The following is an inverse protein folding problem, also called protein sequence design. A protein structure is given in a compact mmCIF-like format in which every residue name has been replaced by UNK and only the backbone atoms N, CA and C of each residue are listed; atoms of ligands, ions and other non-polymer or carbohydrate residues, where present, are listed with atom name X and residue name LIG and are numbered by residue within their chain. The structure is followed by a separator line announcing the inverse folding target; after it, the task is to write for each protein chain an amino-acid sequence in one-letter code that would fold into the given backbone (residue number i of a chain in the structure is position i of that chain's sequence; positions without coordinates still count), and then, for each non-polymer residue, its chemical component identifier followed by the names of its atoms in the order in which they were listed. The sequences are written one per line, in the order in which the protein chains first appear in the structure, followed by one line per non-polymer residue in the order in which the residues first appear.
data_IF_897485366209
#
_entry.id   IF_897485366209
#
_cell.length_a   1.000
_cell.length_b   1.000
_cell.length_c   1.000
_cell.angle_alpha   90.00
_cell.angle_beta   90.00
_cell.angle_gamma   90.00
#
_symmetry.space_group_name_H-M   'P 1'
#
loop_
_entity.id
_entity.type
_entity.pdbx_description
1 polymer ?
#
# COMPACT_ATOMS: atom_id res chain seq x y z
N UNK A 1 4.18 37.91 -18.60
CA UNK A 1 3.71 37.71 -17.45
C UNK A 1 3.53 36.25 -17.04
N UNK A 2 5.37 35.73 -16.56
CA UNK A 2 5.03 34.11 -15.97
C UNK A 2 3.80 33.80 -14.63
N UNK A 3 3.25 32.85 -15.23
CA UNK A 3 2.29 31.94 -14.48
C UNK A 3 2.57 31.41 -13.46
N UNK A 4 3.14 31.56 -12.37
CA UNK A 4 3.11 31.45 -11.02
C UNK A 4 2.53 30.08 -10.93
N UNK A 5 2.88 28.87 -11.51
CA UNK A 5 1.99 27.43 -11.28
C UNK A 5 2.26 26.76 -10.01
N UNK A 6 1.37 27.47 -8.84
CA UNK A 6 1.27 27.09 -7.73
C UNK A 6 0.87 25.38 -7.60
N UNK A 7 2.42 24.71 -6.95
CA UNK A 7 2.28 23.17 -6.88
C UNK A 7 0.83 22.65 -6.95
N UNK A 8 -0.18 21.88 -7.26
CA UNK A 8 -1.75 21.81 -7.06
C UNK A 8 -1.54 20.74 -5.69
N UNK A 9 -1.95 20.76 -5.21
CA UNK A 9 -2.11 20.32 -3.56
C UNK A 9 -2.73 19.13 -3.89
N UNK A 10 -1.59 18.30 -3.13
CA UNK A 10 -1.24 16.79 -3.82
C UNK A 10 -2.91 16.11 -3.23
N UNK A 11 -3.53 15.11 -3.64
CA UNK A 11 -5.13 14.66 -3.55
C UNK A 11 -4.72 14.36 -2.92
N UNK A 12 -6.51 13.99 -1.88
CA UNK A 12 -6.86 13.75 -0.42
C UNK A 12 -7.49 12.59 -0.46
N UNK A 13 -8.04 11.96 -1.96
CA UNK A 13 -8.88 10.58 -1.87
C UNK A 13 -8.49 10.71 -3.41
N UNK A 14 -8.90 9.17 -3.33
CA UNK A 14 -8.86 8.17 -4.98
C UNK A 14 -9.67 9.36 -6.27
N UNK A 15 -10.69 10.01 -5.79
CA UNK A 15 -11.73 10.13 -6.62
C UNK A 15 -11.06 11.83 -7.14
N UNK A 16 -10.12 12.43 -5.96
CA UNK A 16 -9.28 13.81 -6.59
C UNK A 16 -8.25 12.90 -7.50
N UNK A 17 -7.38 11.73 -6.97
CA UNK A 17 -6.23 11.71 -7.81
C UNK A 17 -6.68 11.20 -9.29
N UNK A 18 -7.95 10.47 -9.56
CA UNK A 18 -8.54 10.39 -10.86
C UNK A 18 -8.86 11.61 -11.55
N UNK A 19 -9.58 12.37 -10.84
CA UNK A 19 -9.46 14.05 -11.56
C UNK A 19 -8.19 14.91 -12.59
N UNK A 20 -7.33 14.45 -11.65
CA UNK A 20 -5.82 14.82 -11.83
C UNK A 20 -5.39 13.95 -13.51
N UNK A 21 -5.89 12.79 -13.48
CA UNK A 21 -5.33 11.66 -14.94
C UNK A 21 -5.99 12.63 -15.88
N UNK A 22 -5.10 12.27 -17.04
CA UNK A 22 -5.87 12.99 -18.42
C UNK A 22 -6.56 11.88 -18.87
N UNK A 23 -6.58 11.85 -20.21
CA UNK A 23 -7.61 10.69 -21.02
C UNK A 23 -6.85 9.81 -21.28
N UNK A 24 -6.13 9.46 -21.62
CA UNK A 24 -5.34 8.16 -21.95
C UNK A 24 -5.10 7.28 -20.89
N UNK A 25 -4.56 7.97 -19.36
CA UNK A 25 -4.77 7.75 -18.25
C UNK A 25 -5.76 6.97 -17.50
N UNK A 26 -7.39 7.89 -18.00
CA UNK A 26 -8.35 7.09 -17.81
C UNK A 26 -8.87 5.83 -18.47
N UNK A 27 -8.17 6.29 -19.94
CA UNK A 27 -8.69 4.92 -21.06
C UNK A 27 -8.04 3.93 -20.70
N UNK A 28 -7.15 3.86 -19.98
CA UNK A 28 -5.73 3.22 -19.91
C UNK A 28 -6.55 2.15 -17.82
N UNK A 29 -6.91 2.81 -17.35
CA UNK A 29 -7.60 2.17 -16.20
C UNK A 29 -8.94 1.51 -16.58
N UNK A 30 -9.64 1.78 -17.15
CA UNK A 30 -11.29 1.37 -17.78
C UNK A 30 -10.59 0.21 -18.42
N UNK A 31 -10.13 -0.04 -19.59
CA UNK A 31 -9.11 -1.36 -20.28
C UNK A 31 -8.37 -2.13 -19.15
N UNK A 32 -7.67 -1.83 -18.22
CA UNK A 32 -6.72 -2.57 -17.44
C UNK A 32 -8.03 -3.18 -16.55
N UNK A 33 -9.27 -2.60 -16.17
CA UNK A 33 -10.38 -2.87 -15.08
C UNK A 33 -11.87 -2.92 -15.69
N UNK A 34 -12.17 -3.78 -16.62
CA UNK A 34 -13.63 -3.78 -17.68
C UNK A 34 -14.36 -3.93 -16.50
N UNK A 35 -14.12 -3.78 -15.31
CA UNK A 35 -15.64 -3.75 -14.09
C UNK A 35 -16.02 -2.87 -14.02
N UNK A 36 -15.31 -1.79 -14.24
CA UNK A 36 -15.34 -0.14 -13.74
C UNK A 36 -16.66 0.25 -14.37
N UNK A 37 -16.83 -0.68 -15.59
CA UNK A 37 -17.89 0.28 -16.58
C UNK A 37 -18.98 -0.38 -17.08
N UNK A 38 -19.13 -1.49 -15.76
CA UNK A 38 -20.89 -2.27 -15.70
C UNK A 38 -21.08 -1.65 -14.23
N UNK A 39 -22.27 -0.98 -14.04
CA UNK A 39 -22.91 -0.27 -14.82
C UNK A 39 -22.07 0.99 -15.47
N UNK A 40 -22.04 1.54 -16.69
CA UNK A 40 -21.11 2.94 -16.96
C UNK A 40 -21.40 4.24 -15.70
N UNK A 41 -19.89 4.31 -15.20
CA UNK A 41 -20.35 5.20 -14.05
C UNK A 41 -20.58 6.73 -14.59
N UNK A 42 -21.19 7.63 -13.41
CA UNK A 42 -21.69 8.86 -13.59
C UNK A 42 -21.32 9.56 -14.08
N UNK A 43 -20.04 9.70 -12.77
CA UNK A 43 -18.46 10.43 -12.83
C UNK A 43 -17.59 9.98 -11.86
N UNK A 44 -16.31 10.78 -12.05
CA UNK A 44 -15.19 9.96 -11.22
C UNK A 44 -15.29 9.83 -9.67
N UNK A 45 -16.17 10.46 -8.90
CA UNK A 45 -16.46 9.52 -7.39
C UNK A 45 -16.84 8.41 -7.69
N UNK A 46 -17.83 8.15 -8.80
CA UNK A 46 -18.74 6.71 -8.63
C UNK A 46 -17.87 5.80 -8.94
N UNK A 47 -16.70 6.03 -10.13
CA UNK A 47 -15.66 5.54 -10.87
C UNK A 47 -14.92 5.13 -9.28
N UNK A 48 -14.64 5.87 -8.84
CA UNK A 48 -13.54 5.48 -7.77
C UNK A 48 -13.69 4.70 -6.50
N UNK A 49 -15.12 5.06 -6.01
CA UNK A 49 -15.94 3.71 -5.09
C UNK A 49 -16.44 2.77 -5.70
N UNK A 50 -16.16 2.83 -6.98
CA UNK A 50 -16.46 1.04 -7.67
C UNK A 50 -15.00 0.75 -7.71
N UNK A 51 -14.30 1.35 -8.07
CA UNK A 51 -12.57 1.00 -7.82
C UNK A 51 -11.88 0.45 -6.13
N UNK A 52 -12.49 0.83 -5.33
CA UNK A 52 -12.97 0.74 -4.10
C UNK A 52 -13.25 -0.77 -3.33
N UNK A 53 -14.31 -1.11 -4.25
CA UNK A 53 -15.61 -2.02 -3.98
C UNK A 53 -14.29 -3.59 -4.08
N UNK A 54 -14.27 -4.23 -2.93
CA UNK A 54 -13.92 -5.70 -2.64
C UNK A 54 -13.82 -6.26 -4.09
N UNK A 55 -15.17 -6.81 -4.43
CA UNK A 55 -15.26 -7.43 -5.89
C UNK A 55 -14.30 -6.83 -6.94
N UNK A 56 -13.96 -5.77 -7.13
CA UNK A 56 -13.11 -5.08 -7.96
C UNK A 56 -11.69 -4.89 -7.71
N UNK A 57 -11.59 -4.83 -6.61
CA UNK A 57 -9.94 -5.06 -6.16
C UNK A 57 -9.32 -6.47 -6.17
N UNK A 58 -10.61 -7.33 -5.43
CA UNK A 58 -9.81 -8.76 -5.91
C UNK A 58 -9.61 -9.19 -7.52
N UNK A 59 -10.41 -8.79 -8.22
CA UNK A 59 -10.34 -9.00 -9.61
C UNK A 59 -9.15 -8.21 -10.02
N UNK A 60 -8.71 -7.41 -9.74
CA UNK A 60 -7.81 -6.11 -10.17
C UNK A 60 -6.33 -7.09 -9.45
N UNK A 61 -6.42 -7.31 -8.62
CA UNK A 61 -5.46 -8.24 -8.10
C UNK A 61 -4.79 -9.43 -8.49
N UNK A 62 -5.94 -10.17 -8.71
CA UNK A 62 -5.80 -11.72 -9.93
C UNK A 62 -5.15 -11.82 -11.12
N UNK A 63 -5.46 -10.62 -11.65
CA UNK A 63 -4.98 -10.11 -12.79
C UNK A 63 -3.46 -9.47 -12.62
N UNK A 64 -2.69 -9.50 -11.45
CA UNK A 64 -1.38 -8.85 -11.20
C UNK A 64 -0.40 -9.69 -12.01
N UNK A 65 0.94 -9.73 -12.28
CA UNK A 65 1.66 -10.73 -12.34
C UNK A 65 2.24 -11.05 -10.75
N UNK A 66 3.29 -11.87 -10.48
CA UNK A 66 3.77 -12.18 -8.93
C UNK A 66 4.54 -10.93 -8.20
N UNK A 67 5.34 -9.99 -9.24
CA UNK A 67 6.10 -8.82 -8.74
C UNK A 67 5.13 -8.00 -8.34
N UNK A 68 4.64 -7.45 -9.14
CA UNK A 68 3.56 -6.33 -8.71
C UNK A 68 2.14 -6.50 -8.07
N UNK A 69 2.39 -7.95 -7.83
CA UNK A 69 1.34 -8.29 -6.74
C UNK A 69 2.57 -8.55 -5.31
N UNK A 70 3.50 -8.81 -5.40
CA UNK A 70 4.33 -8.75 -4.19
C UNK A 70 4.22 -7.13 -3.71
N UNK A 71 4.47 -6.45 -4.82
CA UNK A 71 5.03 -4.67 -4.45
C UNK A 71 3.50 -4.42 -3.92
N UNK A 72 2.25 -4.68 -3.70
CA UNK A 72 1.27 -4.07 -3.50
C UNK A 72 1.32 -4.72 -2.11
N UNK A 73 1.27 -6.36 -1.87
CA UNK A 73 1.93 -6.73 -0.73
C UNK A 73 2.85 -5.91 0.23
N UNK A 74 3.78 -5.60 -0.13
CA UNK A 74 5.05 -4.24 0.43
C UNK A 74 4.23 -3.72 1.17
N UNK A 75 3.56 -2.37 0.16
CA UNK A 75 2.71 -1.56 0.40
C UNK A 75 1.74 -1.64 1.61
N UNK A 76 1.40 -2.91 1.77
CA UNK A 76 -0.10 -3.31 2.55
C UNK A 76 0.72 -3.90 3.82
N UNK A 77 1.85 -3.84 4.11
CA UNK A 77 2.45 -4.20 5.47
C UNK A 77 3.27 -2.80 5.87
N UNK A 78 4.06 -1.95 4.55
CA UNK A 78 4.64 -0.48 5.14
C UNK A 78 3.55 0.30 5.55
N UNK A 79 3.97 1.72 5.95
CA UNK A 79 3.05 2.49 6.65
C UNK A 79 2.37 2.93 5.61
N UNK A 80 1.16 4.06 6.37
CA UNK A 80 0.24 5.07 5.32
C UNK A 80 0.30 6.00 5.82
N UNK A 81 0.44 7.39 4.79
CA UNK A 81 0.54 6.54 3.81
C UNK A 81 2.92 6.30 3.46
N UNK A 82 3.31 5.71 2.64
CA UNK A 82 4.58 5.20 2.43
C UNK A 82 5.20 6.07 1.58
N UNK A 83 6.70 6.14 1.29
CA UNK A 83 7.16 6.50 0.99
C UNK A 83 7.93 5.54 -0.09
N UNK A 84 8.38 5.93 -1.55
CA UNK A 84 9.20 5.03 -2.63
C UNK A 84 10.28 4.22 -1.52
N UNK A 85 10.88 5.24 -1.23
CA UNK A 85 12.09 5.00 -0.48
C UNK A 85 11.97 3.71 0.57
N UNK A 86 10.80 3.72 1.07
CA UNK A 86 10.45 3.05 1.89
C UNK A 86 10.08 1.31 1.43
N UNK A 87 9.47 1.52 0.37
CA UNK A 87 8.57 0.55 -0.72
C UNK A 87 9.82 -0.21 -0.61
N UNK A 88 11.00 0.97 -1.48
CA UNK A 88 12.45 0.10 -2.12
C UNK A 88 12.76 -0.60 -1.28
N UNK A 89 12.69 -0.40 0.00
CA UNK A 89 14.11 -0.88 1.21
C UNK A 89 13.17 -2.02 1.21
N UNK A 90 12.07 -1.99 1.19
CA UNK A 90 10.85 -3.46 1.78
C UNK A 90 11.08 -4.45 0.41
N UNK A 91 10.95 -3.86 -0.64
CA UNK A 91 11.33 -5.11 -1.71
C UNK A 91 12.77 -5.60 -1.91
N UNK A 92 13.84 -4.68 -2.18
CA UNK A 92 15.11 -4.70 -2.56
C UNK A 92 16.10 -5.20 -1.43
N UNK A 93 15.83 -5.14 -0.16
CA UNK A 93 16.42 -5.28 0.99
C UNK A 93 17.54 -4.47 1.36
N UNK A 94 18.16 -4.36 2.23
CA UNK A 94 19.37 -3.87 2.95
C UNK A 94 20.46 -2.91 1.79
N UNK A 95 21.17 -3.97 0.83
CA UNK A 95 21.58 -3.89 -0.18
C UNK A 95 21.46 -3.35 -0.97
N UNK A 96 19.87 -2.87 -1.61
CA UNK A 96 19.12 -2.62 -2.77
C UNK A 96 19.60 -3.32 -3.83
N UNK A 97 19.36 -4.44 -3.61
CA UNK A 97 18.77 -5.42 -5.15
C UNK A 97 19.26 -4.10 -6.70
N UNK A 98 19.94 -4.26 -7.25
CA UNK A 98 19.53 -3.75 -8.82
C UNK A 98 18.16 -4.34 -9.56
N UNK A 99 17.87 -5.23 -10.14
CA UNK A 99 16.86 -6.14 -10.34
C UNK A 99 15.81 -5.60 -9.93
N UNK A 100 16.12 -5.95 -8.81
CA UNK A 100 14.01 -5.23 -8.26
C UNK A 100 14.32 -3.53 -7.90
N UNK A 101 15.30 -3.10 -7.55
CA UNK A 101 15.46 -1.96 -8.11
C UNK A 101 15.15 -1.26 -9.10
N UNK A 102 15.39 -1.73 -10.48
CA UNK A 102 14.82 -1.31 -11.76
C UNK A 102 14.03 -1.78 -12.12
N UNK A 103 13.50 -2.87 -11.67
CA UNK A 103 11.53 -3.33 -11.48
C UNK A 103 10.33 -2.53 -11.24
N UNK A 104 10.98 -1.90 -9.85
CA UNK A 104 9.92 -1.63 -9.02
C UNK A 104 9.19 -0.23 -9.65
N UNK A 105 9.72 0.56 -10.44
CA UNK A 105 8.86 1.85 -11.07
C UNK A 105 8.22 1.43 -11.62
N UNK A 106 8.15 0.23 -12.66
CA UNK A 106 7.00 -0.64 -13.56
C UNK A 106 5.92 -0.83 -12.87
N UNK A 107 6.32 -1.72 -11.71
CA UNK A 107 5.31 -2.34 -10.78
C UNK A 107 4.16 -1.51 -10.25
N UNK A 108 5.15 -0.30 -9.50
CA UNK A 108 4.66 0.80 -8.96
C UNK A 108 3.52 1.40 -10.11
N UNK A 109 3.77 1.94 -11.36
CA UNK A 109 3.30 2.06 -12.83
C UNK A 109 1.79 1.50 -13.12
N UNK A 110 1.71 0.12 -12.93
CA UNK A 110 0.68 -0.72 -12.95
C UNK A 110 0.13 -0.87 -12.02
N UNK A 111 0.39 -0.47 -10.80
CA UNK A 111 -0.64 -0.21 -9.57
C UNK A 111 -1.34 0.86 -9.94
N UNK A 112 -0.76 2.18 -9.98
CA UNK A 112 -1.51 3.23 -10.03
C UNK A 112 -2.57 3.18 -11.38
N UNK A 113 -2.20 2.67 -12.68
CA UNK A 113 -2.94 2.29 -13.48
C UNK A 113 -4.15 1.94 -12.93
N UNK A 114 -4.00 0.75 -12.79
CA UNK A 114 -5.15 0.16 -12.04
C UNK A 114 -5.88 0.73 -10.92
N UNK A 115 -5.75 2.13 -10.40
CA UNK A 115 -6.51 2.64 -9.22
C UNK A 115 -6.26 1.74 -7.99
N UNK A 116 -5.10 1.00 -8.05
CA UNK A 116 -4.78 0.00 -6.69
C UNK A 116 -4.07 0.69 -5.56
N UNK A 117 -3.14 2.08 -6.16
CA UNK A 117 -2.21 3.48 -5.37
C UNK A 117 -2.29 3.89 -5.96
N UNK A 118 -2.17 5.34 -4.91
CA UNK A 118 -2.35 6.80 -5.59
C UNK A 118 -1.76 7.55 -4.43
N UNK A 119 -1.69 8.94 -4.78
CA UNK A 119 -0.06 9.97 -4.43
C UNK A 119 0.98 9.93 -4.78
N UNK A 120 1.57 10.54 -4.25
CA UNK A 120 2.82 10.95 -4.89
C UNK A 120 4.40 9.88 -4.23
N UNK A 121 5.54 9.88 -4.85
CA UNK A 121 6.18 9.19 -4.30
C UNK A 121 6.66 9.37 -2.78
N UNK A 122 6.55 10.50 -2.13
CA UNK A 122 6.10 10.81 -0.70
C UNK A 122 5.35 10.15 -0.11
N UNK A 123 4.01 10.23 -0.48
CA UNK A 123 2.59 9.10 -0.13
C UNK A 123 1.95 8.51 -0.76
N UNK A 124 2.65 7.68 -1.07
CA UNK A 124 1.74 6.51 -1.73
C UNK A 124 0.96 5.70 -0.69
N UNK A 125 -0.11 5.62 -1.38
CA UNK A 125 -1.35 4.85 -0.93
C UNK A 125 -2.13 3.96 -1.72
N UNK A 126 -2.03 2.71 -0.98
CA UNK A 126 -2.90 1.38 -1.26
C UNK A 126 -4.53 1.99 -1.11
N UNK A 127 -5.15 1.48 -1.84
CA UNK A 127 -6.41 1.56 -1.71
C UNK A 127 -6.62 0.34 -0.28
N UNK A 128 -7.83 1.24 0.36
CA UNK A 128 -7.43 0.66 2.15
C UNK A 128 -8.00 -0.81 1.37
N UNK A 129 -9.17 -1.37 0.82
CA UNK A 129 -10.21 -2.71 0.61
C UNK A 129 -8.51 -3.76 -0.11
N UNK A 130 -7.53 -3.05 -0.80
CA UNK A 130 -6.53 -3.99 -1.13
C UNK A 130 -5.82 -4.22 0.17
N UNK A 131 -4.79 -3.30 1.06
CA UNK A 131 -4.72 -2.89 2.66
C UNK A 131 -5.32 -4.02 3.10
N UNK A 132 -6.43 -4.21 3.63
CA UNK A 132 -7.62 -5.25 4.61
C UNK A 132 -7.30 -6.91 3.34
N UNK A 133 -7.33 -6.81 2.28
CA UNK A 133 -6.90 -8.04 1.87
C UNK A 133 -5.28 -9.14 1.59
N UNK A 134 -4.58 -8.14 1.57
CA UNK A 134 -3.27 -8.44 2.04
C UNK A 134 -2.84 -8.70 2.77
N UNK A 135 -2.87 -7.32 4.21
CA UNK A 135 -1.98 -7.55 5.24
C UNK A 135 -2.39 -8.65 6.13
N UNK A 136 -0.86 -8.91 6.76
CA UNK A 136 -1.40 -10.03 7.89
C UNK A 136 -2.44 -9.50 8.99
N UNK A 137 -3.20 -11.12 9.23
CA UNK A 137 -4.15 -10.45 10.15
C UNK A 137 -3.98 -12.27 10.90
N UNK A 138 -4.24 -12.45 12.65
CA UNK A 138 -4.49 -13.04 13.49
C UNK A 138 -5.62 -14.24 12.88
N UNK A 139 -6.11 -13.61 12.33
CA UNK A 139 -7.26 -14.90 11.74
C UNK A 139 -7.31 -15.35 10.06
N UNK A 140 -6.86 -14.37 9.56
CA UNK A 140 -5.97 -14.37 8.31
C UNK A 140 -4.43 -15.05 8.26
N UNK A 141 -3.44 -15.94 7.93
CA UNK A 141 -2.86 -15.88 7.82
C UNK A 141 -3.00 -15.31 5.84
N UNK A 142 -2.33 -14.02 6.29
CA UNK A 142 -1.79 -12.98 4.58
C UNK A 142 -0.80 -13.90 3.70
N UNK A 143 -1.14 -13.25 2.16
CA UNK A 143 -0.15 -14.26 1.29
C UNK A 143 1.12 -14.10 1.35
N UNK A 144 1.29 -13.13 1.85
CA UNK A 144 3.09 -12.65 2.75
C UNK A 144 3.77 -13.77 3.53
N UNK A 145 2.84 -14.43 4.00
CA UNK A 145 3.60 -15.44 4.79
C UNK A 145 4.03 -15.01 6.40
N UNK A 146 4.10 -13.78 6.59
CA UNK A 146 3.89 -12.95 7.76
C UNK A 146 2.60 -13.44 8.35
N UNK A 147 3.49 -13.81 9.86
CA UNK A 147 2.63 -14.48 10.96
C UNK A 147 1.83 -13.22 11.04
N UNK A 148 1.21 -13.06 12.80
CA UNK A 148 1.05 -11.74 13.24
C UNK A 148 1.78 -10.65 13.69
N UNK A 149 1.11 -9.58 14.02
CA UNK A 149 2.21 -8.44 14.02
C UNK A 149 2.97 -8.27 15.38
N UNK A 150 4.22 -8.20 15.68
CA UNK A 150 4.67 -7.75 16.73
C UNK A 150 3.69 -7.34 18.13
N UNK A 151 3.01 -6.69 18.01
CA UNK A 151 1.69 -6.30 18.95
C UNK A 151 0.66 -6.97 19.03
N UNK A 152 0.12 -7.78 18.12
CA UNK A 152 -0.94 -8.65 18.05
C UNK A 152 -0.27 -10.15 18.93
N UNK A 153 0.98 -10.44 18.71
CA UNK A 153 1.68 -11.60 18.72
C UNK A 153 1.66 -11.44 20.38
N UNK A 154 1.97 -10.28 20.95
CA UNK A 154 2.68 -9.72 22.39
C UNK A 154 1.56 -9.44 23.17
N UNK A 155 0.29 -9.76 22.51
CA UNK A 155 -1.33 -8.91 23.33
C UNK A 155 -1.47 -10.25 24.02
N UNK A 156 -1.68 -9.39 25.77
CA UNK A 156 -2.02 -10.48 26.59
C UNK A 156 -0.51 -10.50 27.53
N UNK A 157 0.47 -10.47 27.04
CA UNK A 157 2.01 -10.46 27.68
C UNK A 157 2.08 -9.79 29.00
N UNK A 158 2.79 -9.81 29.85
CA UNK A 158 2.63 -8.89 31.23
C UNK A 158 3.91 -8.13 30.80
N UNK A 159 3.66 -7.10 30.99
CA UNK A 159 5.35 -5.94 30.92
C UNK A 159 6.44 -6.30 31.40
N UNK A 160 6.70 -7.56 32.48
CA UNK A 160 7.76 -7.95 32.33
C UNK A 160 8.35 -8.87 31.56
N UNK A 161 7.45 -9.69 30.94
CA UNK A 161 7.86 -10.86 29.52
C UNK A 161 7.96 -10.01 28.28
N UNK A 162 8.03 -8.58 28.19
CA UNK A 162 8.03 -7.63 27.08
C UNK A 162 8.89 -7.37 27.25
N UNK A 163 9.51 -6.98 28.15
CA UNK A 163 10.85 -6.34 28.70
C UNK A 163 12.11 -7.20 28.72
N UNK A 164 11.66 -8.95 28.99
CA UNK A 164 12.32 -10.23 28.87
C UNK A 164 13.08 -10.38 27.17
N UNK A 165 11.84 -10.51 26.22
CA UNK A 165 11.90 -9.92 24.64
C UNK A 165 13.16 -9.20 24.39
N UNK A 166 12.68 -7.35 24.40
CA UNK A 166 13.36 -6.68 24.28
C UNK A 166 15.08 -6.67 25.05
N UNK A 167 15.06 -7.12 25.92
CA UNK A 167 16.60 -7.35 26.36
C UNK A 167 17.00 -8.46 25.70
N UNK A 168 16.40 -9.12 25.24
CA UNK A 168 17.08 -10.60 24.38
C UNK A 168 17.45 -10.10 23.09
N UNK A 169 16.96 -9.20 22.70
CA UNK A 169 16.63 -8.57 21.59
C UNK A 169 17.76 -7.55 21.39
N UNK A 170 18.73 -7.53 22.75
CA UNK A 170 19.67 -6.56 22.61
C UNK A 170 19.49 -5.04 22.40
N UNK A 171 18.41 -4.41 22.57
CA UNK A 171 17.33 -3.72 22.62
C UNK A 171 17.31 -2.63 24.29
N UNK A 172 16.90 -1.59 24.46
CA UNK A 172 17.26 -0.81 25.36
C UNK A 172 15.83 -1.32 25.80
N UNK A 173 16.04 -1.40 27.55
CA UNK A 173 14.88 -1.13 28.73
C UNK A 173 13.58 -0.31 28.02
N UNK A 174 11.97 -0.09 28.16
CA UNK A 174 11.52 1.16 27.76
C UNK A 174 10.79 1.28 29.15
N UNK A 175 9.95 2.41 28.99
CA UNK A 175 9.22 2.68 30.25
C UNK A 175 7.43 2.37 30.54
N UNK A 176 7.48 1.52 29.25
CA UNK A 176 6.31 0.68 29.46
C UNK A 176 6.06 -0.62 27.57
N UNK A 177 5.20 -1.48 28.05
CA UNK A 177 4.76 -2.20 26.99
C UNK A 177 4.58 -1.91 25.84
N UNK A 178 4.04 -0.73 25.25
CA UNK A 178 3.53 -0.15 24.14
C UNK A 178 4.63 0.51 23.38
N UNK A 179 5.48 0.90 24.09
CA UNK A 179 7.11 1.50 23.55
C UNK A 179 7.76 0.37 23.25
N UNK A 180 7.95 -0.62 24.50
CA UNK A 180 8.62 -1.67 24.58
C UNK A 180 8.20 -2.65 22.93
N UNK A 181 7.26 -2.59 22.85
CA UNK A 181 6.41 -3.32 21.27
C UNK A 181 6.79 -2.68 19.92
N UNK A 182 6.97 -1.31 20.35
CA UNK A 182 7.59 -0.51 19.12
C UNK A 182 8.78 -0.04 18.77
N UNK A 183 9.90 -0.27 20.23
CA UNK A 183 10.95 -0.27 20.21
C UNK A 183 12.15 -1.23 19.10
#
# INVERSE_FOLDING_TARGET
MSTEEKPAAAPRSLAEALRGRDDAALAALLRSRPDLVTPVPTDLTQLATRAGTRASVVRALERLDRFTLQTAQALAVAADPASYGELLGLMAGDDRDPVVSAALPHALGVLREQALVWGGDDRLRLVRTARELLAPSPQHPSPTGLGPTVREATAGMSPGRIQEIVATAGLPSTHDSVSAVAA
#
